data_IF_961059864211
#
_entry.id   IF_961059864211
#
_cell.length_a   1.000
_cell.length_b   1.000
_cell.length_c   1.000
_cell.angle_alpha   90.00
_cell.angle_beta   90.00
_cell.angle_gamma   90.00
#
_symmetry.space_group_name_H-M   'P 1'
#
loop_
_entity.id
_entity.type
_entity.pdbx_description
1 polymer ?
#
# COMPACT_ATOMS: atom_id res chain seq x y z
N UNK A 1 8.90 21.02 37.54
CA UNK A 1 7.84 20.94 36.91
C UNK A 1 7.96 19.46 36.55
N UNK A 2 6.62 18.56 37.55
CA UNK A 2 6.58 17.38 37.04
C UNK A 2 6.78 16.98 35.76
N UNK A 3 7.68 16.50 35.19
CA UNK A 3 8.01 16.24 33.74
C UNK A 3 7.49 14.59 33.33
N UNK A 4 6.52 14.17 34.06
CA UNK A 4 6.21 12.81 34.55
C UNK A 4 4.27 12.75 34.99
N UNK A 5 3.51 11.32 34.14
CA UNK A 5 2.53 11.49 34.87
C UNK A 5 2.13 11.21 36.33
N UNK A 6 1.34 12.07 36.77
CA UNK A 6 1.23 12.21 38.44
C UNK A 6 0.04 11.33 38.42
N UNK A 7 0.36 9.77 38.65
CA UNK A 7 -0.27 8.34 39.23
C UNK A 7 -1.26 8.96 40.32
N UNK A 8 -0.53 9.63 41.14
CA UNK A 8 -1.11 9.86 42.92
C UNK A 8 -2.12 11.01 42.70
N UNK A 9 -1.94 12.00 42.23
CA UNK A 9 -2.97 12.68 41.87
C UNK A 9 -4.18 12.73 40.76
N UNK A 10 -3.68 11.87 39.72
CA UNK A 10 -4.66 11.64 39.24
C UNK A 10 -6.05 10.21 39.34
N UNK A 11 -5.30 9.85 40.71
CA UNK A 11 -6.16 8.62 40.86
C UNK A 11 -7.10 9.14 42.57
N UNK A 12 -6.85 9.92 42.77
CA UNK A 12 -7.14 11.22 44.02
C UNK A 12 -8.38 11.69 43.45
N UNK A 13 -7.87 12.27 42.08
CA UNK A 13 -8.67 13.17 41.44
C UNK A 13 -9.93 11.73 40.69
N UNK A 14 -10.08 10.64 40.07
CA UNK A 14 -10.56 10.09 39.72
C UNK A 14 -12.00 9.56 41.17
N UNK A 15 -11.37 9.36 42.09
CA UNK A 15 -12.22 8.79 43.13
C UNK A 15 -12.69 9.69 44.18
N UNK A 16 -12.10 11.16 43.72
CA UNK A 16 -13.06 12.69 44.48
C UNK A 16 -14.06 13.04 42.85
N UNK A 17 -14.33 12.57 41.74
CA UNK A 17 -15.16 12.52 40.61
C UNK A 17 -16.03 11.73 40.87
N UNK A 18 -15.49 10.45 41.21
CA UNK A 18 -16.77 9.05 41.17
C UNK A 18 -16.95 8.80 42.69
N UNK A 19 -16.92 9.89 43.84
CA UNK A 19 -17.24 9.23 45.27
C UNK A 19 -16.69 7.99 45.92
N UNK A 20 -16.02 8.06 45.81
CA UNK A 20 -15.33 6.53 46.00
C UNK A 20 -14.01 6.65 47.14
N UNK A 21 -14.04 5.58 48.02
CA UNK A 21 -13.33 5.58 48.80
C UNK A 21 -12.27 4.28 47.93
N UNK A 22 -11.03 3.94 48.64
CA UNK A 22 -9.80 3.15 48.56
C UNK A 22 -10.66 2.22 47.72
N UNK A 23 -11.32 1.54 48.86
CA UNK A 23 -11.54 0.31 48.78
C UNK A 23 -12.93 -0.38 47.75
N UNK A 24 -13.64 0.97 47.62
CA UNK A 24 -14.59 0.70 46.78
C UNK A 24 -14.17 1.10 45.01
N UNK A 25 -13.22 1.71 45.22
CA UNK A 25 -12.37 1.73 43.50
C UNK A 25 -11.50 1.02 43.59
N UNK A 26 -10.45 0.23 44.17
CA UNK A 26 -10.15 -1.43 44.03
C UNK A 26 -11.12 -2.31 43.71
N UNK A 27 -12.56 -2.36 44.21
CA UNK A 27 -12.97 -3.24 44.09
C UNK A 27 -13.74 -3.21 42.39
N UNK A 28 -14.01 -1.78 41.98
CA UNK A 28 -14.53 -1.47 40.66
C UNK A 28 -13.78 -1.60 39.72
N UNK A 29 -12.30 -1.36 39.70
CA UNK A 29 -11.23 -1.31 38.89
C UNK A 29 -10.83 -2.81 39.21
N UNK A 30 -11.26 -4.31 39.58
CA UNK A 30 -10.29 -5.08 39.80
C UNK A 30 -9.07 -4.79 40.19
N UNK A 31 -8.72 -4.21 41.47
CA UNK A 31 -7.77 -4.23 41.57
C UNK A 31 -7.87 -4.54 43.64
N UNK A 32 -6.47 -4.68 43.95
CA UNK A 32 -6.67 -4.98 45.57
C UNK A 32 -6.61 -3.67 46.10
N UNK A 33 -6.59 -3.66 47.15
CA UNK A 33 -6.43 -2.49 47.93
C UNK A 33 -5.32 -2.04 48.30
N UNK A 34 -4.61 -3.20 48.60
CA UNK A 34 -2.89 -2.35 48.74
C UNK A 34 -2.30 -2.26 47.51
N UNK A 35 -2.99 -2.47 46.49
CA UNK A 35 -2.22 -1.54 44.88
C UNK A 35 -2.94 -0.51 44.70
N UNK A 36 -3.94 -0.67 45.28
CA UNK A 36 -4.18 1.49 45.30
C UNK A 36 -3.56 2.04 46.19
N UNK A 37 -3.51 1.97 47.57
CA UNK A 37 -2.62 2.35 48.57
C UNK A 37 -1.11 2.51 47.71
N UNK A 38 -0.77 1.33 47.65
CA UNK A 38 0.96 1.96 47.00
C UNK A 38 0.76 2.58 45.88
N UNK A 39 -0.38 3.15 44.96
CA UNK A 39 -0.09 3.85 43.79
C UNK A 39 -0.51 5.14 43.99
N UNK A 40 -1.67 5.16 45.42
CA UNK A 40 -1.58 6.58 45.40
C UNK A 40 -0.50 7.19 46.18
N UNK A 41 0.56 6.43 47.00
CA UNK A 41 1.48 6.57 48.11
C UNK A 41 2.94 7.16 46.96
N UNK A 42 2.63 6.92 45.46
CA UNK A 42 3.96 7.11 44.42
C UNK A 42 4.60 5.90 44.73
N UNK A 43 4.45 4.98 45.53
CA UNK A 43 5.46 3.38 45.88
C UNK A 43 5.74 2.75 44.55
N UNK A 44 4.33 2.22 43.92
CA UNK A 44 3.77 1.17 42.53
C UNK A 44 3.34 1.60 41.78
N UNK A 45 3.01 1.35 40.71
CA UNK A 45 2.75 1.50 39.38
C UNK A 45 1.33 0.87 39.39
N UNK A 46 0.25 1.45 38.90
CA UNK A 46 -0.82 0.45 38.35
C UNK A 46 -0.86 -0.26 36.47
N UNK A 47 -1.25 -1.51 36.14
CA UNK A 47 -1.70 -1.53 35.33
C UNK A 47 -2.62 -0.68 34.31
N UNK A 48 -1.76 -0.09 33.14
CA UNK A 48 -2.63 0.63 32.42
C UNK A 48 -4.45 0.27 32.15
N UNK A 49 -4.37 -0.97 32.09
CA UNK A 49 -5.92 -1.35 31.78
C UNK A 49 -6.60 -1.11 33.03
N UNK A 50 -5.88 -1.37 34.48
CA UNK A 50 -6.83 -1.06 35.49
C UNK A 50 -7.12 0.17 36.02
N UNK A 51 -5.96 1.95 35.53
CA UNK A 51 -6.41 2.61 35.29
C UNK A 51 -7.29 3.12 34.29
N UNK A 52 -7.19 2.71 32.97
CA UNK A 52 -8.56 2.53 32.62
C UNK A 52 -9.72 2.41 32.96
N UNK A 53 -10.10 1.29 33.73
CA UNK A 53 -11.13 1.16 33.85
C UNK A 53 -11.69 1.85 35.17
N UNK A 54 -10.60 2.35 36.25
CA UNK A 54 -10.75 3.46 37.23
C UNK A 54 -11.31 4.74 36.73
N UNK A 55 -10.55 5.27 35.83
CA UNK A 55 -11.10 6.32 34.95
C UNK A 55 -12.42 6.71 34.04
N UNK A 56 -12.59 5.53 33.84
CA UNK A 56 -14.16 5.46 32.97
C UNK A 56 -15.53 5.56 34.49
N UNK A 57 -15.13 4.81 35.80
CA UNK A 57 -16.20 5.07 36.51
C UNK A 57 -15.95 6.59 37.41
N UNK A 58 -15.61 7.69 36.55
CA UNK A 58 -15.49 8.85 37.06
C UNK A 58 -15.80 9.69 35.42
N UNK A 59 -16.36 8.77 34.52
CA UNK A 59 -16.62 9.39 33.58
C UNK A 59 -15.32 9.95 32.18
N UNK A 60 -14.47 9.69 32.43
CA UNK A 60 -12.69 9.89 32.19
C UNK A 60 -12.60 9.04 31.03
N UNK A 61 -11.20 9.17 30.05
CA UNK A 61 -10.74 7.96 29.27
C UNK A 61 -9.25 8.61 29.11
N UNK A 62 -8.67 7.03 29.29
CA UNK A 62 -7.52 7.13 29.15
C UNK A 62 -6.72 7.56 27.44
N UNK A 63 -6.20 8.26 26.89
CA UNK A 63 -5.60 8.71 26.06
C UNK A 63 -4.10 9.35 26.10
N UNK A 64 -3.55 8.45 24.68
CA UNK A 64 -2.24 8.87 24.40
C UNK A 64 -2.20 10.34 24.09
N UNK A 65 -1.36 11.26 24.07
CA UNK A 65 -1.64 12.57 22.96
C UNK A 65 -0.10 12.97 22.53
N UNK A 66 0.31 13.44 21.32
CA UNK A 66 1.56 14.11 20.81
C UNK A 66 1.82 14.92 21.52
N UNK A 67 2.93 15.70 21.04
CA UNK A 67 3.35 17.12 21.01
C UNK A 67 2.84 18.01 21.05
N UNK A 68 1.54 18.19 20.08
CA UNK A 68 0.28 18.89 19.94
C UNK A 68 -0.51 18.90 20.33
N UNK A 69 -1.05 17.58 21.22
CA UNK A 69 -1.96 17.57 22.07
C UNK A 69 -2.71 16.77 21.06
N UNK A 70 -2.39 15.89 20.15
CA UNK A 70 -3.59 15.27 19.05
C UNK A 70 -3.34 13.71 19.85
N UNK A 71 -4.48 13.10 19.61
CA UNK A 71 -4.79 11.77 20.42
C UNK A 71 -4.19 11.10 19.44
N UNK A 72 -3.03 9.91 19.77
CA UNK A 72 -2.49 8.84 19.26
C UNK A 72 -2.95 7.53 19.60
N UNK A 73 -3.37 6.98 18.05
CA UNK A 73 -4.30 5.83 18.36
C UNK A 73 -3.31 4.46 18.32
N UNK A 74 -3.55 3.66 19.16
CA UNK A 74 -3.51 2.09 18.50
C UNK A 74 -3.00 1.67 16.89
N UNK A 75 -2.10 1.19 16.61
CA UNK A 75 -1.89 0.60 15.26
C UNK A 75 -3.33 -0.54 14.80
N UNK A 76 -3.61 -0.39 13.58
CA UNK A 76 -4.85 -0.68 12.90
C UNK A 76 -4.79 -2.37 13.02
N UNK A 77 -5.65 -2.95 13.57
CA UNK A 77 -6.25 -4.20 14.13
C UNK A 77 -5.89 -5.01 12.99
N UNK A 78 -6.53 -5.06 11.73
CA UNK A 78 -6.30 -5.29 10.59
C UNK A 78 -5.14 -4.73 9.75
N UNK A 79 -4.41 -4.34 10.38
CA UNK A 79 -3.07 -4.09 9.28
C UNK A 79 -2.42 -5.32 8.69
N UNK A 80 -1.70 -5.37 7.97
CA UNK A 80 -0.40 -6.65 7.16
C UNK A 80 -0.50 -7.76 7.33
N UNK A 81 -0.55 -8.79 7.29
CA UNK A 81 0.14 -9.72 7.41
C UNK A 81 0.74 -10.13 6.55
N UNK A 82 1.73 -11.27 6.80
CA UNK A 82 3.22 -12.22 5.91
C UNK A 82 2.15 -13.33 5.58
N UNK A 83 2.43 -13.87 4.76
CA UNK A 83 2.17 -15.17 4.11
C UNK A 83 1.47 -16.39 5.03
N UNK A 84 2.47 -16.35 6.37
CA UNK A 84 2.32 -16.75 7.81
C UNK A 84 1.24 -16.33 8.46
N UNK A 85 0.42 -15.58 8.48
CA UNK A 85 -0.67 -14.69 8.82
C UNK A 85 -0.12 -13.82 10.06
N UNK A 86 1.48 -13.52 10.44
CA UNK A 86 1.72 -12.65 11.38
C UNK A 86 2.03 -11.46 11.01
N UNK A 87 1.73 -10.54 11.88
CA UNK A 87 1.93 -9.20 11.83
C UNK A 87 3.04 -8.89 11.22
N UNK A 88 3.35 -7.83 9.80
CA UNK A 88 4.85 -7.07 9.98
C UNK A 88 4.84 -6.32 11.15
N UNK A 89 6.43 -6.61 10.82
CA UNK A 89 6.85 -5.19 12.42
C UNK A 89 6.60 -4.31 12.36
N UNK A 90 6.12 -3.54 13.82
CA UNK A 90 5.33 -1.95 13.48
C UNK A 90 6.52 -1.02 13.73
N UNK A 91 7.61 -1.02 12.88
CA UNK A 91 8.79 -0.07 13.45
C UNK A 91 9.25 -0.26 12.01
N UNK A 92 8.39 -1.08 11.05
CA UNK A 92 9.15 -1.19 9.40
C UNK A 92 7.60 -0.17 8.73
N UNK A 93 8.19 0.28 7.53
CA UNK A 93 7.15 0.91 6.86
C UNK A 93 6.85 0.03 5.65
N UNK A 94 5.55 0.08 5.52
CA UNK A 94 5.01 -0.79 4.47
C UNK A 94 5.33 -0.43 2.80
N UNK A 95 5.67 -1.72 2.54
CA UNK A 95 5.92 -1.23 0.73
C UNK A 95 4.90 -2.28 0.03
N UNK A 96 3.90 -1.71 -1.33
CA UNK A 96 3.32 -2.58 -2.08
C UNK A 96 4.54 -3.68 -2.80
N UNK A 97 4.13 -4.87 -2.62
CA UNK A 97 5.01 -6.09 -3.02
C UNK A 97 5.40 -6.01 -4.82
N UNK A 98 3.99 -5.24 -5.50
CA UNK A 98 4.43 -4.69 -6.59
C UNK A 98 5.63 -3.84 -7.08
N UNK A 99 6.01 -2.99 -6.08
CA UNK A 99 6.64 -1.63 -6.47
C UNK A 99 8.24 -2.48 -6.49
N UNK A 100 8.55 -3.60 -5.63
CA UNK A 100 9.50 -3.94 -4.94
C UNK A 100 9.71 -5.23 -5.94
N UNK A 101 11.00 -4.61 -6.89
CA UNK A 101 11.47 -5.61 -8.42
C UNK A 101 12.12 -6.98 -7.62
N UNK A 102 12.03 -7.73 -8.21
CA UNK A 102 12.39 -8.97 -7.91
C UNK A 102 12.30 -10.40 -6.49
N UNK A 103 11.93 -9.30 -5.72
CA UNK A 103 11.60 -9.89 -4.35
C UNK A 103 10.37 -11.24 -4.41
N UNK A 104 9.51 -11.22 -5.44
CA UNK A 104 8.82 -12.23 -5.98
C UNK A 104 8.46 -12.73 -7.08
N UNK A 105 9.45 -12.13 -7.67
CA UNK A 105 9.24 -12.87 -9.42
C UNK A 105 10.06 -14.61 -8.89
N UNK A 106 10.86 -14.91 -8.24
CA UNK A 106 10.98 -16.39 -7.94
C UNK A 106 10.21 -17.25 -7.54
N UNK A 107 8.81 -16.77 -7.42
CA UNK A 107 8.04 -17.47 -6.15
C UNK A 107 6.49 -17.35 -6.80
N UNK A 108 6.38 -18.30 -8.27
CA UNK A 108 5.51 -17.92 -8.85
C UNK A 108 3.94 -18.85 -8.51
N UNK A 109 4.66 -20.25 -7.64
CA UNK A 109 3.99 -20.94 -7.15
C UNK A 109 2.94 -20.64 -6.06
N UNK A 110 3.33 -19.72 -5.53
CA UNK A 110 2.86 -18.79 -4.35
C UNK A 110 2.21 -17.44 -4.56
N UNK A 111 0.66 -17.42 -3.68
CA UNK A 111 0.33 -15.89 -3.84
C UNK A 111 0.98 -14.80 -3.33
N UNK A 112 1.19 -13.95 -4.39
CA UNK A 112 2.12 -12.44 -3.84
C UNK A 112 1.24 -11.55 -3.15
N UNK A 113 1.86 -11.56 -1.67
CA UNK A 113 0.94 -10.76 -0.70
C UNK A 113 1.49 -9.13 -0.83
N UNK A 114 0.08 -8.49 -0.78
CA UNK A 114 -0.38 -7.21 -0.57
C UNK A 114 1.10 -6.08 -0.13
N UNK A 115 1.65 -6.48 0.59
CA UNK A 115 2.67 -5.36 1.21
C UNK A 115 4.01 -6.45 1.82
N UNK A 116 4.78 -6.11 1.57
CA UNK A 116 6.12 -6.27 2.28
C UNK A 116 6.91 -5.01 3.16
N UNK A 117 8.48 -5.50 3.36
CA UNK A 117 9.12 -4.29 4.18
C UNK A 117 10.25 -3.83 3.63
N UNK A 118 11.25 -3.27 3.94
CA UNK A 118 12.38 -2.85 3.46
C UNK A 118 13.12 -2.85 4.79
N UNK A 119 14.71 -3.34 4.88
CA UNK A 119 15.27 -3.81 5.93
C UNK A 119 16.57 -2.52 5.97
N UNK A 120 16.59 -2.05 5.16
CA UNK A 120 17.77 -0.93 4.79
C UNK A 120 17.27 0.35 5.77
N UNK A 121 17.66 0.65 6.95
CA UNK A 121 17.01 1.94 7.57
C UNK A 121 17.91 2.70 7.22
N UNK A 122 19.12 2.99 6.44
CA UNK A 122 19.72 4.29 6.00
C UNK A 122 18.48 4.88 5.18
N UNK A 123 18.23 4.02 4.38
CA UNK A 123 16.92 4.20 2.91
C UNK A 123 15.99 4.74 3.78
N UNK A 124 15.40 3.98 4.71
CA UNK A 124 14.27 4.24 5.54
C UNK A 124 14.22 5.64 6.26
N UNK A 125 15.09 6.01 6.89
CA UNK A 125 15.22 7.04 7.83
C UNK A 125 15.44 8.35 7.05
N UNK A 126 16.24 7.98 5.44
CA UNK A 126 16.02 9.36 4.53
C UNK A 126 14.85 9.70 3.59
N UNK A 127 13.58 8.56 3.66
CA UNK A 127 12.63 8.77 3.29
C UNK A 127 11.56 9.04 4.54
N UNK A 128 11.71 9.09 5.47
CA UNK A 128 10.91 9.63 6.70
C UNK A 128 11.53 11.20 6.91
N UNK A 129 12.71 11.55 6.32
CA UNK A 129 13.27 12.83 6.56
C UNK A 129 12.39 13.79 5.67
N UNK A 130 12.17 13.25 4.68
CA UNK A 130 11.37 13.99 3.46
C UNK A 130 9.74 14.04 3.69
N UNK A 131 9.24 13.16 4.18
CA UNK A 131 7.93 12.72 4.06
C UNK A 131 7.20 12.36 5.18
N UNK A 132 8.29 12.18 6.49
CA UNK A 132 7.51 11.97 7.76
C UNK A 132 7.53 10.71 8.29
N UNK A 133 7.00 10.01 9.29
CA UNK A 133 6.91 8.78 9.53
C UNK A 133 5.57 8.56 9.32
N UNK A 134 4.87 7.03 8.43
CA UNK A 134 3.49 7.24 8.65
C UNK A 134 3.09 7.08 9.87
N UNK A 135 1.97 7.25 10.14
CA UNK A 135 1.35 6.82 11.07
C UNK A 135 0.97 5.33 11.57
N UNK A 136 0.73 4.85 10.71
CA UNK A 136 0.48 3.21 10.21
C UNK A 136 0.96 2.65 9.24
N UNK A 137 0.84 1.11 9.61
CA UNK A 137 0.85 0.19 8.20
C UNK A 137 -0.33 0.27 7.14
N UNK A 138 -0.06 0.06 6.09
CA UNK A 138 -1.52 -0.10 4.89
C UNK A 138 -1.97 -1.28 4.74
N UNK A 139 -3.34 -0.91 5.03
CA UNK A 139 -3.88 -1.92 5.23
C UNK A 139 -5.20 -2.12 3.59
N UNK A 140 -4.95 -3.49 3.75
CA UNK A 140 -5.62 -4.06 1.82
C UNK A 140 -7.24 -3.51 1.95
N UNK A 141 -6.87 -2.71 0.88
CA UNK A 141 -8.45 -2.35 0.43
C UNK A 141 -8.76 -3.08 -0.83
N UNK A 142 -10.03 -3.85 -0.95
CA UNK A 142 -10.31 -4.09 -2.33
C UNK A 142 -10.37 -3.22 -3.72
N UNK A 143 -9.88 -3.48 -5.04
CA UNK A 143 -9.34 -3.60 -5.84
C UNK A 143 -7.62 -2.96 -5.56
N UNK A 144 -7.55 -2.61 -4.50
CA UNK A 144 -5.54 -2.76 -4.47
C UNK A 144 -4.70 -3.74 -3.96
N UNK A 145 -5.35 -4.93 -5.01
CA UNK A 145 -4.07 -6.02 -5.12
C UNK A 145 -2.81 -5.93 -6.21
N UNK A 146 -1.58 -6.67 -5.71
CA UNK A 146 -0.87 -6.22 -6.27
C UNK A 146 -0.88 -6.62 -8.50
N UNK A 147 -2.07 -7.82 -7.85
CA UNK A 147 -2.37 -8.22 -9.26
C UNK A 147 -3.17 -6.79 -10.43
N UNK A 148 -4.02 -6.37 -9.33
CA UNK A 148 -4.79 -5.42 -9.90
C UNK A 148 -4.06 -4.10 -10.04
N UNK A 149 -2.85 -3.39 -9.48
CA UNK A 149 -2.39 -2.59 -9.62
C UNK A 149 -1.52 -2.72 -10.55
N UNK A 150 -1.10 -4.02 -10.85
CA UNK A 150 -0.17 -4.08 -12.43
C UNK A 150 -0.92 -4.05 -13.25
N UNK A 151 -2.32 -4.68 -13.50
CA UNK A 151 -3.04 -4.61 -14.64
C UNK A 151 -3.79 -3.22 -15.08
N UNK A 152 -3.78 -2.57 -14.03
CA UNK A 152 -3.95 -1.03 -14.42
C UNK A 152 -2.70 -0.28 -15.08
N UNK A 153 -1.75 -0.73 -14.55
CA UNK A 153 -0.17 0.11 -14.95
C UNK A 153 -0.29 -0.69 -16.59
N UNK A 154 0.20 -2.19 -16.82
CA UNK A 154 0.21 -2.72 -18.20
C UNK A 154 -1.30 -1.77 -19.37
N UNK A 155 -2.62 -1.37 -18.57
CA UNK A 155 -3.62 -1.07 -19.55
C UNK A 155 -3.09 0.55 -19.69
N UNK A 156 -2.86 1.12 -18.59
CA UNK A 156 -2.25 2.52 -18.74
C UNK A 156 -0.98 2.77 -19.86
N UNK A 157 -0.22 1.34 -19.88
CA UNK A 157 1.00 1.88 -21.05
C UNK A 157 0.10 1.35 -22.45
N UNK A 158 -0.41 0.37 -22.66
CA UNK A 158 -1.15 -0.10 -23.63
C UNK A 158 -1.74 0.98 -24.37
N UNK A 159 -2.65 1.58 -23.89
CA UNK A 159 -3.31 3.45 -23.78
C UNK A 159 -2.20 4.12 -25.01
N UNK A 160 -1.34 4.20 -23.68
CA UNK A 160 0.16 5.40 -24.06
C UNK A 160 0.74 4.79 -25.21
N UNK A 161 0.88 3.56 -25.51
CA UNK A 161 1.33 2.93 -26.40
C UNK A 161 0.46 3.22 -28.20
N UNK A 162 -0.52 3.20 -27.55
CA UNK A 162 -1.93 3.18 -28.45
C UNK A 162 -1.92 4.44 -29.65
N UNK A 163 -1.69 5.57 -28.32
CA UNK A 163 -1.96 6.94 -28.80
C UNK A 163 -0.82 7.72 -28.82
N UNK A 164 0.56 7.00 -28.70
CA UNK A 164 1.57 7.57 -29.35
C UNK A 164 1.85 6.40 -30.93
N UNK A 165 1.02 6.05 -31.20
CA UNK A 165 1.53 4.80 -32.64
C UNK A 165 0.10 5.68 -33.41
N UNK A 166 -1.03 6.05 -33.02
CA UNK A 166 -1.94 7.12 -33.50
C UNK A 166 -0.89 8.56 -33.82
N UNK A 167 -0.70 9.55 -33.35
CA UNK A 167 0.34 10.19 -33.38
C UNK A 167 1.19 10.05 -34.38
N UNK A 168 1.86 9.13 -34.33
CA UNK A 168 2.95 8.37 -35.24
C UNK A 168 2.13 8.62 -36.82
N UNK A 169 1.35 7.86 -36.81
CA UNK A 169 0.52 7.46 -38.07
C UNK A 169 -0.05 8.81 -37.95
N UNK A 170 -0.51 10.06 -37.60
CA UNK A 170 -1.02 11.39 -38.36
C UNK A 170 0.17 12.17 -38.63
N UNK A 171 1.17 11.60 -38.16
CA UNK A 171 2.61 12.61 -38.43
C UNK A 171 3.03 12.29 -39.56
N UNK A 172 3.19 11.03 -39.86
CA UNK A 172 4.21 10.29 -41.02
C UNK A 172 2.88 10.49 -41.87
N UNK A 173 2.15 10.67 -42.06
CA UNK A 173 1.05 10.87 -43.66
C UNK A 173 1.01 9.42 -43.64
N UNK A 174 0.73 8.56 -43.68
CA UNK A 174 0.62 7.30 -44.12
C UNK A 174 -0.59 6.71 -44.73
N UNK A 175 -0.84 7.69 -45.56
CA UNK A 175 -2.04 6.90 -46.58
C UNK A 175 -1.68 5.45 -47.21
N UNK A 176 -2.16 4.64 -46.81
CA UNK A 176 -2.26 3.50 -47.49
C UNK A 176 -2.56 3.73 -48.89
N UNK A 177 -0.98 3.84 -49.61
CA UNK A 177 -1.07 4.20 -50.95
C UNK A 177 -1.94 2.87 -51.91
N UNK A 178 -3.34 3.37 -51.99
CA UNK A 178 -4.02 2.25 -53.16
C UNK A 178 -3.98 2.49 -54.39
N UNK A 179 -2.57 3.49 -54.53
CA UNK A 179 -2.18 3.15 -56.18
C UNK A 179 -1.18 2.50 -56.66
N UNK A 180 -1.30 0.88 -56.10
CA UNK A 180 -0.73 0.13 -56.90
C UNK A 180 -1.75 -0.63 -57.91
N UNK A 181 -2.22 0.42 -59.33
CA UNK A 181 -3.08 -0.22 -60.25
C UNK A 181 -2.25 -0.96 -61.15
N UNK A 182 -2.03 -2.08 -60.96
CA UNK A 182 -1.29 -2.61 -61.83
C UNK A 182 -2.47 -3.14 -63.29
N UNK A 183 -1.73 -2.39 -64.18
CA UNK A 183 -2.51 -3.06 -65.32
C UNK A 183 -2.07 -4.13 -65.79
N UNK A 184 -2.14 -5.06 -64.94
CA UNK A 184 -0.83 -6.52 -65.38
C UNK A 184 -1.99 -7.19 -66.52
N UNK A 185 -1.93 -7.47 -67.74
CA UNK A 185 -1.98 -8.78 -68.18
C UNK A 185 -2.70 -10.00 -67.42
N UNK A 186 -3.81 -10.77 -67.95
CA UNK A 186 -4.24 -11.99 -66.88
C UNK A 186 -3.05 -13.14 -67.10
N UNK A 187 -2.27 -13.47 -67.67
CA UNK A 187 -1.40 -14.02 -67.91
C UNK A 187 -0.58 -13.53 -66.35
N UNK A 188 -0.12 -12.23 -65.76
CA UNK A 188 0.57 -12.63 -64.68
C UNK A 188 -0.45 -13.49 -63.71
N UNK A 189 -1.42 -13.62 -63.42
CA UNK A 189 -2.09 -14.50 -62.54
C UNK A 189 -1.54 -15.70 -62.49
N UNK A 190 -1.60 -16.10 -63.95
CA UNK A 190 -0.72 -17.64 -64.23
C UNK A 190 0.59 -17.92 -63.82
N UNK A 191 0.99 -17.02 -63.88
CA UNK A 191 2.74 -16.72 -63.72
C UNK A 191 3.55 -16.36 -61.86
N UNK A 192 2.02 -15.57 -61.52
CA UNK A 192 2.48 -15.65 -59.82
C UNK A 192 1.44 -16.19 -58.83
N UNK A 193 2.19 -16.94 -58.06
CA UNK A 193 1.35 -18.00 -57.30
C UNK A 193 1.41 -17.59 -55.95
N UNK A 194 1.91 -16.46 -56.23
CA UNK A 194 1.59 -16.10 -54.67
C UNK A 194 2.59 -16.88 -53.57
N UNK A 195 3.90 -17.51 -53.87
CA UNK A 195 4.57 -17.85 -52.93
C UNK A 195 5.87 -17.59 -52.45
N UNK A 196 5.91 -16.97 -53.20
CA UNK A 196 7.69 -16.30 -53.65
C UNK A 196 7.51 -14.69 -54.16
N UNK A 197 8.53 -13.83 -54.37
CA UNK A 197 9.29 -13.13 -54.96
C UNK A 197 8.02 -12.82 -56.29
N UNK A 198 7.54 -11.44 -56.22
CA UNK A 198 6.48 -11.18 -57.62
C UNK A 198 6.97 -11.31 -58.72
N UNK A 199 6.05 -12.39 -60.03
CA UNK A 199 6.41 -12.69 -60.95
C UNK A 199 5.90 -12.10 -61.82
N UNK A 200 5.78 -11.64 -63.18
CA UNK A 200 5.28 -11.12 -64.37
C UNK A 200 5.50 -11.99 -65.62
N UNK A 201 4.33 -11.73 -66.36
CA UNK A 201 4.36 -12.08 -67.99
C UNK A 201 5.27 -11.33 -68.61
N UNK A 202 5.73 -11.66 -69.60
CA UNK A 202 6.43 -11.20 -70.24
C UNK A 202 5.91 -9.43 -71.28
N UNK A 203 4.97 -9.41 -71.42
CA UNK A 203 4.39 -8.64 -71.86
C UNK A 203 4.12 -7.81 -70.66
N UNK A 204 4.58 -7.93 -69.41
CA UNK A 204 3.63 -6.62 -68.75
C UNK A 204 4.57 -6.09 -68.40
N UNK A 205 3.21 -4.30 -68.50
CA UNK A 205 5.02 -3.29 -68.40
C UNK A 205 4.83 -3.14 -66.75
N UNK A 206 4.10 -2.92 -66.19
CA UNK A 206 4.75 -3.38 -64.43
C UNK A 206 5.91 -3.35 -64.03
N UNK A 207 6.48 -4.64 -64.55
CA UNK A 207 8.11 -5.18 -63.82
C UNK A 207 7.84 -5.04 -62.39
N UNK A 208 7.00 -5.95 -61.65
CA UNK A 208 6.76 -5.75 -60.04
C UNK A 208 7.92 -7.16 -59.60
N UNK A 209 8.63 -7.74 -60.26
CA UNK A 209 9.70 -8.44 -60.01
C UNK A 209 11.23 -7.44 -59.69
N UNK A 210 11.27 -6.37 -60.64
CA UNK A 210 12.34 -5.51 -60.18
C UNK A 210 11.38 -4.74 -58.93
N UNK A 211 12.30 -5.28 -57.34
CA UNK A 211 12.42 -4.60 -56.30
C UNK A 211 13.38 -3.61 -56.24
#
# INVERSE_FOLDING_TARGET
MATGFDLCGVLRRIRRTADLSQRELASAAGLSVSAVAHAEAGTRDLPSCALARAAELAGLRLVLLDAEGREVRGMHPDGPRDSTRRRLPAHLDTQHTDEVADRWAHRLDRPQPWFTFGLDRAARNRQRARVGTPEDHDVPVPGDSPAERRARRQEAARRRAAEDRERRRATVGWSADEGLTCTCPPECDEVDDGSGPPRHAAACACRCDAG
#
